data_IF_475932077474
#
_entry.id   IF_475932077474
#
_cell.length_a   1.000
_cell.length_b   1.000
_cell.length_c   1.000
_cell.angle_alpha   90.00
_cell.angle_beta   90.00
_cell.angle_gamma   90.00
#
_symmetry.space_group_name_H-M   'P 1'
#
loop_
_entity.id
_entity.type
_entity.pdbx_description
1 polymer ?
#
# COMPACT_ATOMS: atom_id res chain seq x y z
N UNK A 1 18.05 21.92 -11.91
CA UNK A 1 17.37 21.12 -11.90
C UNK A 1 15.92 21.55 -11.73
N UNK A 2 15.20 21.80 -13.05
CA UNK A 2 13.52 22.20 -12.63
C UNK A 2 12.91 21.79 -11.83
N UNK A 3 12.29 22.47 -10.85
CA UNK A 3 11.39 22.05 -9.60
C UNK A 3 10.13 21.22 -10.75
N UNK A 4 10.01 20.09 -9.97
CA UNK A 4 8.66 19.30 -10.44
C UNK A 4 7.13 20.55 -10.57
N UNK A 5 7.40 21.06 -9.07
CA UNK A 5 6.15 22.55 -9.28
C UNK A 5 6.42 23.25 -10.13
N UNK A 6 6.79 23.29 -11.24
CA UNK A 6 6.95 24.27 -12.50
C UNK A 6 6.94 23.94 -13.60
N UNK A 7 6.37 22.31 -13.72
CA UNK A 7 5.62 22.06 -14.79
C UNK A 7 4.44 22.43 -15.17
N UNK A 8 4.16 23.01 -16.28
CA UNK A 8 2.99 23.80 -16.09
C UNK A 8 1.35 23.24 -15.93
N UNK A 9 2.03 21.82 -16.60
CA UNK A 9 0.86 20.37 -16.20
C UNK A 9 0.19 20.36 -15.01
N UNK A 10 1.17 20.60 -13.78
CA UNK A 10 0.64 19.73 -12.40
C UNK A 10 -0.12 21.19 -12.19
N UNK A 11 -1.11 20.37 -10.82
CA UNK A 11 -2.40 21.36 -10.41
C UNK A 11 -1.47 22.56 -9.68
N UNK A 12 -2.06 23.93 -8.86
CA UNK A 12 -1.72 24.79 -8.34
C UNK A 12 -1.28 24.10 -7.33
N UNK A 13 -0.63 25.30 -6.63
CA UNK A 13 0.49 24.37 -5.19
C UNK A 13 -0.93 24.08 -4.11
N UNK A 14 -2.06 24.58 -3.68
CA UNK A 14 -2.63 24.37 -3.24
C UNK A 14 -3.62 22.89 -2.71
N UNK A 15 -3.10 22.14 -4.07
CA UNK A 15 -3.31 20.87 -3.79
C UNK A 15 -2.59 20.04 -3.08
N UNK A 16 -1.21 20.50 -2.64
CA UNK A 16 -0.40 19.77 -2.16
C UNK A 16 -0.44 20.61 -0.68
N UNK A 17 -0.55 21.50 -0.61
CA UNK A 17 -1.41 22.14 0.84
C UNK A 17 -1.67 21.47 2.06
N UNK A 18 -3.18 20.77 1.40
CA UNK A 18 -3.94 19.73 2.24
C UNK A 18 -3.39 18.48 2.87
N UNK A 19 -2.15 17.79 2.64
CA UNK A 19 -2.13 16.78 2.38
C UNK A 19 -0.61 17.02 3.30
N UNK A 20 -0.05 15.68 4.19
CA UNK A 20 0.86 15.45 4.56
C UNK A 20 2.27 15.75 4.54
N UNK A 21 2.09 15.64 2.60
CA UNK A 21 3.38 16.02 2.01
C UNK A 21 3.73 17.18 1.00
N UNK A 22 4.42 17.75 1.41
CA UNK A 22 4.65 19.00 0.39
C UNK A 22 5.60 18.73 -0.79
N UNK A 23 6.04 17.65 -1.14
CA UNK A 23 6.81 17.39 -2.29
C UNK A 23 5.75 16.76 -3.57
N UNK A 24 6.16 16.56 -4.62
CA UNK A 24 5.40 16.01 -5.40
C UNK A 24 6.01 14.12 -5.59
N UNK A 25 5.11 13.35 -5.44
CA UNK A 25 5.18 12.05 -5.43
C UNK A 25 5.43 11.49 -6.60
N UNK A 26 6.26 10.71 -7.10
CA UNK A 26 6.96 9.98 -8.58
C UNK A 26 5.58 9.84 -9.28
N UNK A 27 4.18 9.41 -9.27
CA UNK A 27 3.47 9.31 -10.34
C UNK A 27 2.86 9.99 -10.99
N UNK A 28 2.88 11.47 -10.17
CA UNK A 28 2.60 12.62 -10.86
C UNK A 28 3.44 13.12 -12.33
N UNK A 29 4.32 12.20 -12.76
CA UNK A 29 5.13 12.47 -13.85
C UNK A 29 4.90 11.58 -15.16
N UNK A 30 4.53 10.87 -14.50
CA UNK A 30 3.85 9.58 -15.50
C UNK A 30 2.18 9.48 -15.77
N UNK A 31 1.49 10.27 -15.13
CA UNK A 31 -0.18 10.50 -14.77
C UNK A 31 -0.39 11.73 -13.96
N UNK A 32 0.05 13.15 -14.47
CA UNK A 32 -0.20 13.95 -14.16
C UNK A 32 -2.13 14.17 -13.81
N UNK A 33 -2.13 15.08 -13.22
CA UNK A 33 -3.60 14.85 -12.61
C UNK A 33 -4.48 15.79 -13.57
N UNK A 34 -4.22 16.95 -14.30
CA UNK A 34 -4.49 17.31 -15.54
C UNK A 34 -4.91 16.24 -16.34
N UNK A 35 -4.07 14.66 -16.75
CA UNK A 35 -4.81 14.00 -17.42
C UNK A 35 -6.13 12.97 -16.71
N UNK A 36 -6.14 13.07 -15.93
CA UNK A 36 -7.24 12.37 -15.06
C UNK A 36 -9.00 13.17 -14.99
N UNK A 37 -9.85 12.05 -14.72
CA UNK A 37 -11.08 12.72 -15.02
C UNK A 37 -10.86 13.74 -14.16
N UNK A 38 -12.15 15.04 -14.44
CA UNK A 38 -12.54 16.30 -14.05
C UNK A 38 -13.85 16.08 -13.31
N UNK A 39 -14.38 16.25 -12.51
CA UNK A 39 -15.47 16.20 -11.38
C UNK A 39 -15.76 17.93 -11.48
N UNK A 40 -17.50 18.27 -11.32
CA UNK A 40 -17.74 19.25 -11.12
C UNK A 40 -17.95 19.30 -9.41
N UNK A 41 -18.06 20.39 -8.69
CA UNK A 41 -18.27 20.84 -7.22
C UNK A 41 -19.89 20.19 -7.26
N UNK A 42 -20.04 19.88 -6.01
CA UNK A 42 -21.42 19.41 -6.24
C UNK A 42 -21.94 20.98 -5.52
N UNK A 43 -23.06 21.35 -6.39
CA UNK A 43 -24.05 22.28 -6.30
C UNK A 43 -25.51 21.96 -5.87
N UNK A 44 -25.43 22.19 -4.31
CA UNK A 44 -27.16 21.73 -3.61
C UNK A 44 -26.92 20.13 -3.00
N UNK A 45 -28.67 20.42 -2.82
CA UNK A 45 -28.63 19.01 -1.87
C UNK A 45 -28.46 17.96 -3.06
N UNK A 46 -28.38 17.12 -2.57
CA UNK A 46 -28.33 15.07 -3.08
C UNK A 46 -28.48 14.45 -2.24
N UNK A 47 -29.85 13.51 -3.05
CA UNK A 47 -30.32 12.51 -2.27
C UNK A 47 -29.74 11.32 -2.95
N UNK A 48 -29.12 10.29 -2.28
CA UNK A 48 -28.71 8.98 -2.68
C UNK A 48 -28.81 7.54 -1.53
N UNK A 49 -28.74 6.45 -2.26
CA UNK A 49 -28.57 5.23 -1.29
C UNK A 49 -27.43 5.26 -0.33
N UNK A 50 -26.18 5.50 -0.69
CA UNK A 50 -24.86 5.67 -0.27
C UNK A 50 -23.99 6.92 -0.84
N UNK A 51 -23.51 7.47 -0.03
CA UNK A 51 -22.59 8.56 -0.11
C UNK A 51 -21.18 7.70 0.62
N UNK A 52 -20.16 7.97 -0.44
CA UNK A 52 -18.54 7.21 0.04
C UNK A 52 -18.14 8.36 -0.07
N UNK A 53 -17.39 9.13 0.95
CA UNK A 53 -16.37 10.54 1.30
C UNK A 53 -15.17 9.76 1.23
N UNK A 54 -14.35 10.76 0.32
CA UNK A 54 -12.97 10.50 -0.31
C UNK A 54 -12.89 9.55 -1.14
N UNK A 55 -11.64 9.73 -2.09
CA UNK A 55 -11.48 9.44 -3.70
C UNK A 55 -10.37 9.00 -3.67
N UNK A 56 -9.55 7.94 -2.40
CA UNK A 56 -8.60 7.18 -2.13
C UNK A 56 -9.04 6.00 -2.11
N UNK A 57 -7.72 5.09 -2.68
CA UNK A 57 -8.13 3.93 -3.05
C UNK A 57 -9.13 2.96 -2.13
N UNK A 58 -8.98 3.25 -0.89
CA UNK A 58 -10.25 2.75 0.04
C UNK A 58 -11.67 3.10 -0.63
N UNK A 59 -11.74 4.66 -0.60
CA UNK A 59 -12.97 5.13 -1.19
C UNK A 59 -13.79 4.36 -2.55
N UNK A 60 -12.85 4.52 -3.41
CA UNK A 60 -12.85 3.97 -4.95
C UNK A 60 -13.13 2.47 -4.77
N UNK A 61 -12.73 1.64 -4.07
CA UNK A 61 -12.81 0.18 -4.62
C UNK A 61 -14.39 -0.11 -3.58
N UNK A 62 -14.64 0.82 -2.81
CA UNK A 62 -15.85 0.84 -1.73
C UNK A 62 -16.85 0.91 -2.92
N UNK A 63 -16.85 2.33 -3.33
CA UNK A 63 -18.03 2.34 -4.21
C UNK A 63 -17.96 1.77 -5.40
N UNK A 64 -17.03 1.15 -6.13
CA UNK A 64 -16.51 0.03 -7.12
C UNK A 64 -17.47 -1.51 -6.97
N UNK A 65 -17.35 -1.67 -5.55
CA UNK A 65 -17.86 -2.94 -4.62
C UNK A 65 -19.27 -2.61 -4.97
N UNK A 66 -19.86 -1.57 -4.65
CA UNK A 66 -21.21 -1.02 -4.33
C UNK A 66 -21.96 -1.03 -5.85
N UNK A 67 -21.59 -0.52 -6.64
CA UNK A 67 -22.13 -0.29 -7.74
C UNK A 67 -22.07 -1.60 -8.91
N UNK A 68 -21.01 -2.39 -8.80
CA UNK A 68 -21.04 -3.70 -9.31
C UNK A 68 -22.16 -4.22 -8.82
N UNK A 69 -22.32 -4.45 -7.44
CA UNK A 69 -23.59 -4.49 -7.14
C UNK A 69 -24.92 -4.39 -7.33
N UNK A 70 -24.83 -3.26 -7.74
CA UNK A 70 -26.40 -2.57 -8.30
C UNK A 70 -26.77 -1.30 -7.38
N UNK A 71 -26.73 -0.79 -6.69
CA UNK A 71 -26.59 0.13 -5.53
C UNK A 71 -26.00 1.75 -6.11
N UNK A 72 -27.13 2.29 -6.11
CA UNK A 72 -26.70 4.05 -6.02
C UNK A 72 -25.44 4.41 -5.17
N UNK A 73 -24.78 5.06 -6.10
CA UNK A 73 -23.45 5.85 -5.21
C UNK A 73 -22.70 6.77 -5.31
N UNK A 74 -23.40 7.58 -5.12
CA UNK A 74 -21.89 9.33 -4.92
C UNK A 74 -20.84 9.04 -4.42
N UNK A 75 -20.13 9.28 -5.16
CA UNK A 75 -18.55 9.79 -4.11
C UNK A 75 -18.27 11.39 -4.21
N UNK A 76 -18.01 11.81 -3.34
CA UNK A 76 -17.50 12.96 -3.18
C UNK A 76 -15.97 13.10 -2.43
N UNK A 77 -15.25 14.21 -2.98
CA UNK A 77 -14.03 14.26 -2.24
C UNK A 77 -13.90 15.72 -2.44
N UNK A 78 -12.81 16.39 -0.77
CA UNK A 78 -12.70 17.69 -0.89
C UNK A 78 -11.85 18.40 -1.72
N UNK A 79 -11.05 17.26 -2.33
CA UNK A 79 -9.85 17.84 -3.68
C UNK A 79 -10.30 17.22 -4.65
N UNK A 80 -9.19 16.71 -5.31
CA UNK A 80 -8.66 16.29 -6.36
C UNK A 80 -8.75 14.51 -6.47
N UNK A 81 -9.08 13.61 -7.05
CA UNK A 81 -8.92 12.33 -6.85
C UNK A 81 -7.33 11.41 -7.00
N UNK A 82 -7.70 11.06 -5.99
CA UNK A 82 -6.22 10.09 -5.26
C UNK A 82 -5.26 11.53 -5.15
N UNK A 83 -5.49 12.33 -5.09
CA UNK A 83 -4.74 13.08 -4.05
C UNK A 83 -3.98 13.49 -2.88
N UNK A 84 -4.74 12.14 -1.69
CA UNK A 84 -4.06 12.13 -0.30
C UNK A 84 -3.24 10.88 -1.01
N UNK A 85 -3.00 10.29 0.37
CA UNK A 85 -1.94 9.00 0.31
C UNK A 85 -2.01 8.32 -0.39
N UNK A 86 -3.14 8.03 -1.03
CA UNK A 86 -2.64 6.85 -2.20
C UNK A 86 -1.85 7.48 -3.78
N UNK A 87 -1.88 8.68 -3.89
CA UNK A 87 -1.28 9.28 -4.67
C UNK A 87 0.28 9.43 -4.16
N UNK A 88 0.86 8.92 -3.32
CA UNK A 88 1.46 8.80 -2.18
C UNK A 88 2.11 8.26 -1.73
N UNK A 89 2.01 6.77 -1.83
CA UNK A 89 2.09 5.80 -1.47
C UNK A 89 3.76 4.83 -2.52
N UNK A 90 4.30 4.07 -2.12
CA UNK A 90 4.93 3.42 -2.57
C UNK A 90 4.64 2.64 -3.84
N UNK A 91 3.27 2.38 -3.58
CA UNK A 91 2.68 1.48 -4.22
C UNK A 91 3.04 0.08 -4.65
N UNK A 92 3.48 -0.39 -3.23
CA UNK A 92 3.46 -1.67 -2.47
C UNK A 92 2.42 -2.26 -1.85
N UNK A 93 1.90 -3.73 -2.22
CA UNK A 93 0.56 -4.22 -1.70
C UNK A 93 1.05 -5.02 -0.61
N UNK A 94 1.33 -5.03 0.73
CA UNK A 94 1.58 -6.11 1.84
C UNK A 94 0.86 -6.61 2.64
N UNK A 95 1.04 -8.16 2.37
CA UNK A 95 0.16 -8.69 3.84
C UNK A 95 0.97 -8.51 5.11
N UNK A 96 2.57 -8.42 5.34
CA UNK A 96 3.28 -7.72 6.35
C UNK A 96 2.67 -6.59 6.97
N UNK A 97 2.00 -6.87 8.14
CA UNK A 97 1.24 -5.69 8.36
C UNK A 97 2.25 -4.44 9.71
N UNK A 98 2.60 -3.50 10.04
CA UNK A 98 3.48 -2.55 10.63
C UNK A 98 3.30 -2.92 12.19
N UNK A 99 1.78 -3.24 12.43
CA UNK A 99 1.79 -4.25 13.90
C UNK A 99 2.21 -5.72 14.15
N UNK A 100 2.31 -6.35 13.36
CA UNK A 100 2.61 -7.39 13.55
C UNK A 100 1.64 -8.81 13.53
N UNK A 101 1.41 -9.74 13.33
CA UNK A 101 0.62 -10.76 13.82
C UNK A 101 0.82 -10.99 15.30
N UNK A 102 1.46 -11.17 15.52
CA UNK A 102 1.92 -11.20 16.86
C UNK A 102 1.40 -9.96 17.50
N UNK A 103 1.28 -8.76 17.53
CA UNK A 103 0.87 -8.13 18.49
C UNK A 103 -0.97 -7.95 17.96
N UNK A 104 -1.48 -8.19 16.47
CA UNK A 104 -2.48 -8.56 15.85
C UNK A 104 -3.05 -9.25 17.25
N UNK A 105 -2.94 -10.22 17.58
CA UNK A 105 -3.35 -11.62 18.15
C UNK A 105 -3.48 -11.45 19.18
N UNK A 106 -2.50 -10.49 20.06
CA UNK A 106 -2.56 -10.44 21.26
C UNK A 106 -3.40 -9.19 22.09
N UNK A 107 -3.85 -8.27 20.84
CA UNK A 107 -4.54 -7.28 21.00
C UNK A 107 -6.44 -7.97 20.32
N UNK A 108 -6.58 -8.45 19.81
CA UNK A 108 -7.60 -9.45 19.07
C UNK A 108 -8.10 -10.96 19.03
N UNK A 109 -7.40 -11.27 19.35
CA UNK A 109 -6.75 -12.94 19.75
C UNK A 109 -6.77 -13.25 18.30
N UNK A 110 -6.62 -14.88 18.28
CA UNK A 110 -6.37 -15.45 16.98
C UNK A 110 -7.67 -15.09 15.77
N UNK A 111 -8.40 -14.92 16.03
CA UNK A 111 -9.91 -15.09 15.02
C UNK A 111 -9.00 -13.35 14.53
N UNK A 112 -8.84 -12.19 15.42
CA UNK A 112 -8.79 -11.45 14.97
C UNK A 112 -7.21 -11.20 14.17
N UNK A 113 -6.74 -11.97 13.82
CA UNK A 113 -5.26 -12.12 13.48
C UNK A 113 -5.66 -13.14 11.74
N UNK A 114 -6.46 -13.99 11.98
CA UNK A 114 -7.04 -14.88 10.99
C UNK A 114 -7.77 -13.52 9.88
N UNK A 115 -8.90 -13.12 10.74
CA UNK A 115 -9.35 -12.00 9.65
C UNK A 115 -8.57 -11.17 8.47
N UNK A 116 -7.23 -10.30 9.89
CA UNK A 116 -6.67 -9.46 8.95
C UNK A 116 -5.83 -10.10 8.17
N UNK A 117 -4.81 -11.42 8.22
CA UNK A 117 -4.54 -11.99 7.03
C UNK A 117 -5.48 -12.10 5.88
N UNK A 118 -6.71 -12.34 6.02
CA UNK A 118 -7.26 -12.85 4.80
C UNK A 118 -7.74 -11.96 4.27
N UNK A 119 -8.27 -10.74 4.60
CA UNK A 119 -8.27 -9.33 4.20
C UNK A 119 -7.14 -8.69 3.54
N UNK A 120 -6.13 -8.86 3.97
CA UNK A 120 -5.20 -8.41 3.18
C UNK A 120 -4.98 -9.00 2.00
N UNK A 121 -4.42 -10.27 1.93
CA UNK A 121 -4.48 -11.03 1.37
C UNK A 121 -5.55 -11.02 0.13
N UNK A 122 -6.38 -10.95 0.34
CA UNK A 122 -7.91 -10.76 -0.48
C UNK A 122 -7.77 -9.24 -1.53
N UNK A 123 -7.39 -8.24 -0.52
CA UNK A 123 -7.39 -6.91 -1.10
C UNK A 123 -5.81 -6.82 -2.41
N UNK A 124 -4.44 -7.78 -1.79
CA UNK A 124 -3.76 -7.54 -2.66
C UNK A 124 -4.28 -7.84 -3.87
N UNK A 125 -4.65 -9.24 -3.93
CA UNK A 125 -5.47 -9.87 -5.36
C UNK A 125 -6.48 -9.19 -5.57
N UNK A 126 -7.23 -8.57 -5.03
CA UNK A 126 -8.28 -8.04 -5.75
C UNK A 126 -8.13 -6.80 -6.87
N UNK A 127 -6.99 -5.87 -6.14
CA UNK A 127 -6.02 -5.12 -7.13
C UNK A 127 -6.08 -5.25 -8.71
N UNK A 128 -5.26 -7.03 -8.41
CA UNK A 128 -4.82 -7.28 -9.58
C UNK A 128 -6.00 -7.89 -10.43
N UNK A 129 -6.96 -8.26 -10.22
CA UNK A 129 -8.24 -8.95 -10.43
C UNK A 129 -9.02 -7.76 -10.91
N UNK A 130 -9.40 -6.09 -10.71
CA UNK A 130 -10.39 -5.40 -11.37
C UNK A 130 -9.45 -4.58 -12.13
N UNK A 131 -7.82 -4.55 -12.20
CA UNK A 131 -7.02 -4.22 -13.48
C UNK A 131 -6.94 -4.89 -14.16
N UNK A 132 -7.17 -6.34 -14.30
CA UNK A 132 -7.63 -7.34 -15.34
C UNK A 132 -8.79 -6.97 -15.97
N UNK A 133 -9.70 -7.04 -15.12
CA UNK A 133 -11.30 -7.06 -15.52
C UNK A 133 -12.06 -5.75 -15.75
N UNK A 134 -11.36 -4.79 -15.60
CA UNK A 134 -11.25 -3.31 -16.29
C UNK A 134 -10.03 -3.08 -17.19
N UNK A 135 -9.22 -4.00 -17.38
CA UNK A 135 -8.31 -3.24 -18.32
C UNK A 135 -7.17 -2.40 -18.18
N UNK A 136 -6.79 -1.97 -16.63
CA UNK A 136 -6.14 -0.97 -15.94
C UNK A 136 -4.80 -1.42 -16.63
N UNK A 137 -4.06 -0.62 -17.40
CA UNK A 137 -2.60 -0.71 -17.13
C UNK A 137 -1.88 0.04 -16.32
N UNK A 138 -1.98 -0.65 -14.95
CA UNK A 138 -1.63 -0.27 -14.13
C UNK A 138 -0.20 -0.72 -13.15
N UNK A 139 0.40 -1.50 -13.70
CA UNK A 139 1.76 -2.29 -13.96
C UNK A 139 1.67 -3.01 -13.02
N UNK A 140 0.55 -3.76 -12.20
CA UNK A 140 0.58 -4.42 -11.07
C UNK A 140 1.15 -5.80 -11.31
N UNK A 141 2.00 -6.33 -10.29
CA UNK A 141 2.86 -7.35 -10.25
C UNK A 141 2.96 -8.17 -9.26
N UNK A 142 2.77 -9.46 -9.51
CA UNK A 142 2.85 -10.05 -7.70
C UNK A 142 4.43 -10.55 -7.42
N UNK A 143 4.97 -10.25 -6.50
CA UNK A 143 6.52 -10.54 -6.13
C UNK A 143 6.41 -10.66 -4.50
N UNK A 144 7.42 -11.61 -4.25
CA UNK A 144 7.84 -11.59 -2.79
C UNK A 144 8.06 -10.25 -2.25
N UNK A 145 7.91 -10.15 -0.68
CA UNK A 145 8.20 -8.91 -0.14
C UNK A 145 9.08 -9.44 0.84
N UNK A 146 10.34 -8.65 1.17
CA UNK A 146 11.16 -9.08 2.20
C UNK A 146 11.19 -7.85 3.43
N UNK A 147 10.98 -8.39 4.43
CA UNK A 147 11.64 -8.26 5.68
C UNK A 147 12.70 -8.37 6.46
N UNK A 148 14.02 -7.36 6.33
CA UNK A 148 15.20 -7.80 6.74
C UNK A 148 15.72 -7.20 8.20
N UNK A 149 16.42 -7.57 8.76
CA UNK A 149 17.44 -6.99 9.95
C UNK A 149 17.40 -5.43 9.43
N UNK A 150 17.27 -4.23 10.09
CA UNK A 150 17.82 -3.14 10.15
C UNK A 150 19.16 -3.08 10.69
N UNK A 151 19.54 -4.00 11.72
CA UNK A 151 20.75 -3.46 12.16
C UNK A 151 22.38 -5.26 11.56
N UNK A 152 23.29 -4.38 11.13
CA UNK A 152 24.48 -5.18 10.27
C UNK A 152 24.82 -6.32 11.75
N UNK A 153 24.58 -7.71 11.14
CA UNK A 153 25.13 -8.97 11.94
C UNK A 153 26.98 -8.57 12.37
N UNK A 154 27.37 -7.80 11.80
CA UNK A 154 28.75 -7.56 12.40
C UNK A 154 28.99 -6.31 13.03
N UNK A 155 28.51 -5.07 12.73
CA UNK A 155 28.38 -4.17 13.36
C UNK A 155 27.84 -3.92 14.45
N UNK A 156 26.59 -4.67 15.15
CA UNK A 156 25.45 -4.36 15.45
C UNK A 156 24.77 -6.16 16.62
N UNK A 157 25.92 -6.67 16.43
CA UNK A 157 25.12 -8.20 16.77
C UNK A 157 23.97 -8.26 17.69
N UNK A 158 24.19 -7.70 18.89
CA UNK A 158 23.02 -7.95 19.94
C UNK A 158 21.96 -7.01 19.52
N UNK A 159 21.53 -6.15 18.70
CA UNK A 159 20.32 -5.43 18.41
C UNK A 159 20.02 -6.53 16.85
N UNK A 160 20.57 -7.06 16.35
CA UNK A 160 20.25 -7.58 15.01
C UNK A 160 19.81 -9.51 15.61
N UNK A 161 20.51 -9.41 17.34
CA UNK A 161 19.80 -11.02 17.31
C UNK A 161 19.08 -11.11 17.81
N UNK A 162 18.33 -9.81 18.80
CA UNK A 162 17.31 -9.53 19.27
C UNK A 162 16.28 -9.33 18.05
N UNK A 163 16.29 -8.37 17.34
CA UNK A 163 15.41 -8.69 15.89
C UNK A 163 15.16 -9.55 15.01
N UNK A 164 16.07 -10.98 14.64
CA UNK A 164 16.20 -11.84 14.43
C UNK A 164 14.84 -12.60 15.18
N UNK A 165 14.96 -12.52 16.34
CA UNK A 165 13.99 -13.51 17.42
C UNK A 165 12.89 -12.88 16.96
N UNK A 166 12.63 -11.98 17.30
CA UNK A 166 11.20 -11.22 17.29
C UNK A 166 10.80 -11.56 15.78
N UNK A 167 11.87 -11.01 14.28
CA UNK A 167 11.40 -11.75 13.14
C UNK A 167 10.68 -13.13 13.10
N UNK A 168 11.59 -14.17 13.78
CA UNK A 168 10.96 -14.99 13.77
C UNK A 168 9.88 -15.78 14.49
N UNK A 169 9.69 -15.00 15.60
CA UNK A 169 8.49 -15.23 16.45
C UNK A 169 7.31 -14.59 15.11
N UNK A 170 7.05 -13.51 14.64
CA UNK A 170 6.36 -12.75 13.47
C UNK A 170 5.81 -13.83 12.56
N UNK A 171 7.26 -14.41 12.35
CA UNK A 171 6.83 -15.54 10.71
C UNK A 171 6.24 -16.60 11.24
N UNK A 172 6.21 -17.09 12.64
CA UNK A 172 5.84 -18.38 13.04
C UNK A 172 4.24 -17.82 13.29
N UNK A 173 3.61 -16.64 13.88
CA UNK A 173 2.65 -16.33 13.86
C UNK A 173 2.22 -16.16 12.92
N UNK A 174 2.52 -15.39 11.69
CA UNK A 174 1.73 -14.91 10.62
C UNK A 174 1.62 -16.05 9.38
N UNK A 175 2.32 -17.36 9.85
CA UNK A 175 2.19 -18.66 9.12
C UNK A 175 1.21 -19.23 9.69
N UNK A 176 0.86 -19.66 11.27
CA UNK A 176 0.04 -19.99 12.03
C UNK A 176 -1.43 -18.95 11.52
N UNK A 177 -1.76 -18.06 11.26
CA UNK A 177 -2.95 -17.15 10.80
C UNK A 177 -3.15 -17.25 9.03
N UNK A 178 -2.13 -17.96 8.61
CA UNK A 178 -2.80 -18.44 7.23
C UNK A 178 -1.44 -17.52 6.08
N UNK A 179 -0.96 -16.95 6.50
CA UNK A 179 0.29 -16.24 5.38
C UNK A 179 1.11 -17.12 4.94
N UNK A 180 1.26 -16.68 3.86
CA UNK A 180 2.47 -17.69 3.05
C UNK A 180 3.62 -16.42 3.58
N UNK A 181 4.56 -16.99 4.39
CA UNK A 181 5.93 -16.46 4.86
C UNK A 181 6.87 -17.71 5.55
N UNK A 182 8.12 -17.62 4.97
CA UNK A 182 9.04 -18.20 5.34
C UNK A 182 10.17 -17.07 6.01
N UNK A 183 11.08 -17.41 6.56
CA UNK A 183 12.41 -17.11 7.00
C UNK A 183 13.56 -17.49 6.38
N UNK A 184 14.57 -16.95 5.92
CA UNK A 184 15.63 -17.50 5.69
C UNK A 184 17.06 -16.51 6.10
N UNK A 185 17.70 -17.28 6.85
CA UNK A 185 18.69 -17.13 7.67
C UNK A 185 20.26 -16.14 6.69
N UNK A 186 20.11 -16.86 5.88
CA UNK A 186 21.31 -16.84 4.51
C UNK A 186 21.08 -16.20 4.13
N UNK A 187 19.99 -15.11 3.91
CA UNK A 187 19.69 -14.13 3.20
C UNK A 187 20.39 -12.86 3.44
N UNK A 188 21.13 -12.15 2.36
CA UNK A 188 21.90 -11.09 2.00
C UNK A 188 21.35 -10.11 1.01
N UNK A 189 21.36 -9.02 1.60
CA UNK A 189 21.03 -7.31 0.82
C UNK A 189 22.77 -7.32 -0.19
N UNK A 190 22.79 -7.10 -1.09
CA UNK A 190 23.64 -6.24 -1.66
C UNK A 190 24.24 -4.73 -0.60
N UNK A 191 25.33 -4.80 -0.03
CA UNK A 191 26.04 -3.63 0.72
C UNK A 191 26.42 -2.66 -0.07
N UNK A 192 25.86 -1.59 -0.01
CA UNK A 192 26.78 0.18 0.00
C UNK A 192 28.13 -0.04 -0.81
N UNK A 193 29.08 -0.80 -0.73
CA UNK A 193 30.19 -1.37 -0.77
C UNK A 193 30.32 -2.54 -2.23
N UNK A 194 29.14 -3.26 -2.37
CA UNK A 194 28.48 -4.09 -3.15
C UNK A 194 28.90 -5.27 -2.45
N UNK A 195 29.74 -5.54 -1.48
CA UNK A 195 29.54 -6.66 -0.86
C UNK A 195 28.39 -7.33 0.00
N UNK A 196 28.27 -8.63 0.11
CA UNK A 196 27.52 -9.58 0.48
C UNK A 196 26.73 -9.00 1.79
N UNK A 197 25.93 -8.54 2.72
CA UNK A 197 25.29 -7.94 4.10
C UNK A 197 24.11 -9.11 4.27
N UNK A 198 24.91 -10.07 4.91
CA UNK A 198 24.09 -11.01 5.44
C UNK A 198 23.06 -10.57 6.85
N UNK A 199 21.59 -10.34 6.75
CA UNK A 199 20.85 -10.09 7.09
C UNK A 199 19.83 -10.87 7.80
N UNK A 200 19.56 -12.08 7.08
CA UNK A 200 18.27 -12.64 7.23
C UNK A 200 17.01 -12.04 6.68
N UNK A 201 16.09 -12.74 6.33
CA UNK A 201 14.79 -12.20 5.73
C UNK A 201 13.57 -13.31 6.60
N UNK A 202 12.61 -12.22 6.89
CA UNK A 202 10.94 -12.73 6.47
C UNK A 202 10.65 -13.14 5.06
N UNK A 203 10.42 -13.44 4.19
CA UNK A 203 9.76 -13.19 2.89
C UNK A 203 8.32 -13.90 2.81
N UNK A 204 7.79 -12.94 2.62
CA UNK A 204 5.63 -13.08 2.40
C UNK A 204 6.22 -13.29 0.68
N UNK A 205 5.10 -14.23 0.63
CA UNK A 205 4.83 -14.58 -0.52
C UNK A 205 3.35 -13.93 -1.37
N UNK A 206 3.72 -13.53 -2.42
CA UNK A 206 2.45 -12.92 -3.03
C UNK A 206 1.93 -11.55 -2.78
N UNK A 207 2.61 -11.06 -2.32
CA UNK A 207 2.94 -9.24 -2.17
C UNK A 207 2.00 -8.87 -3.86
N UNK A 208 2.48 -7.56 -4.08
CA UNK A 208 2.10 -6.90 -4.92
C UNK A 208 2.74 -5.66 -5.07
N UNK A 209 2.78 -5.15 -6.54
CA UNK A 209 3.21 -3.57 -6.56
C UNK A 209 1.98 -2.79 -7.90
N UNK A 210 1.91 -1.86 -7.51
CA UNK A 210 0.96 -1.14 -9.00
C UNK A 210 1.10 0.38 -8.57
N UNK A 211 0.82 0.81 -10.01
CA UNK A 211 0.96 2.48 -10.20
C UNK A 211 -0.31 2.74 -9.52
N UNK A 212 -0.14 3.49 -8.12
CA UNK A 212 -1.41 3.68 -7.22
C UNK A 212 -2.09 5.08 -8.14
N UNK A 213 -1.80 5.52 -9.04
CA UNK A 213 -2.75 6.62 -9.87
C UNK A 213 -3.70 6.48 -11.02
N UNK A 214 -2.81 5.30 -11.62
CA UNK A 214 -3.83 4.77 -12.90
C UNK A 214 -4.97 3.79 -12.62
#
# INVERSE_FOLDING_TARGET
MASIRENPQQPAPEHFQSTSGATDPVWIHTDPYSSRPQFSKLNGNLDTEICVIGSGIGGIQTAYELVTRGHEVVMLDAREVLSGETGRTSGHLASALDDGYVNIAAKHGNEGAIAAAESHNWAINRVGEVSKELSIECEYRKLPGYEVSQYDRQKQPKEHEQEIKELKEEVAKAKSVGVDVEYNDGYAIKGWDGQPDQRGAAIFQGQGTFHPTK
#
